data_IF_133748242104
#
_entry.id   IF_133748242104
#
_cell.length_a   1.000
_cell.length_b   1.000
_cell.length_c   1.000
_cell.angle_alpha   90.00
_cell.angle_beta   90.00
_cell.angle_gamma   90.00
#
_symmetry.space_group_name_H-M   'P 1'
#
loop_
_entity.id
_entity.type
_entity.pdbx_description
1 polymer ?
#
# COMPACT_ATOMS: atom_id res chain seq x y z
N UNK A 1 7.85 -39.62 8.08
CA UNK A 1 7.45 -38.68 6.74
C UNK A 1 5.61 -38.67 7.08
N UNK A 2 5.55 -37.16 7.51
CA UNK A 2 4.52 -36.58 7.31
C UNK A 2 4.09 -36.21 6.23
N UNK A 3 3.40 -36.67 5.14
CA UNK A 3 3.20 -36.03 3.75
C UNK A 3 2.00 -34.98 4.16
N UNK A 4 2.55 -33.38 4.62
CA UNK A 4 1.56 -32.55 4.16
C UNK A 4 0.92 -32.65 2.82
N UNK A 5 0.22 -33.14 2.42
CA UNK A 5 -0.65 -32.24 1.48
C UNK A 5 -1.41 -31.36 1.38
N UNK A 6 -0.69 -30.45 1.25
CA UNK A 6 -1.69 -29.28 0.93
C UNK A 6 -2.83 -29.33 -0.14
N UNK A 7 -3.72 -29.41 0.61
CA UNK A 7 -5.16 -29.00 -0.24
C UNK A 7 -5.23 -27.80 -0.85
N UNK A 8 -5.05 -27.12 -1.95
CA UNK A 8 -5.22 -26.23 -2.61
C UNK A 8 -6.33 -26.21 -2.28
N UNK A 9 -6.77 -24.95 -1.31
CA UNK A 9 -7.66 -24.09 -1.50
C UNK A 9 -8.59 -23.78 -2.70
N UNK A 10 -9.84 -24.02 -2.58
CA UNK A 10 -9.89 -23.20 -3.96
C UNK A 10 -9.83 -21.33 -4.19
N UNK A 11 -9.73 -20.80 -4.75
CA UNK A 11 -8.86 -19.97 -4.70
C UNK A 11 -10.26 -18.51 -4.83
N UNK A 12 -9.86 -18.17 -3.78
CA UNK A 12 -10.79 -16.86 -3.30
C UNK A 12 -11.65 -15.90 -4.36
N UNK A 13 -12.29 -15.93 -4.92
CA UNK A 13 -12.92 -15.07 -6.34
C UNK A 13 -13.70 -14.28 -5.73
N UNK A 14 -12.92 -12.61 -5.15
CA UNK A 14 -13.52 -11.88 -5.01
C UNK A 14 -14.40 -10.91 -6.57
N UNK A 15 -15.47 -10.34 -5.85
CA UNK A 15 -16.47 -9.78 -6.70
C UNK A 15 -16.73 -8.65 -6.45
N UNK A 16 -16.84 -7.37 -7.69
CA UNK A 16 -17.21 -6.56 -6.92
C UNK A 16 -18.22 -6.03 -5.98
N UNK A 17 -18.90 -5.29 -5.31
CA UNK A 17 -20.23 -5.23 -4.45
C UNK A 17 -20.78 -3.79 -5.04
N UNK A 18 -19.73 -2.53 -5.27
CA UNK A 18 -19.72 -1.54 -5.56
C UNK A 18 -18.98 -0.63 -6.73
N UNK A 19 -19.23 0.86 -6.92
CA UNK A 19 -18.74 1.04 -8.36
C UNK A 19 -18.40 2.84 -7.23
N UNK A 20 -17.30 2.69 -7.40
CA UNK A 20 -16.00 4.43 -6.68
C UNK A 20 -15.72 4.84 -8.06
N UNK A 21 -15.67 6.35 -8.23
CA UNK A 21 -15.48 7.29 -9.41
C UNK A 21 -15.35 5.96 -10.56
N UNK A 22 -16.28 5.36 -10.77
CA UNK A 22 -16.23 4.32 -12.44
C UNK A 22 -15.11 3.04 -12.05
N UNK A 23 -14.91 2.91 -11.04
CA UNK A 23 -14.29 1.43 -10.92
C UNK A 23 -14.92 0.14 -10.10
N UNK A 24 -14.97 -1.08 -10.17
CA UNK A 24 -15.31 -1.43 -9.50
C UNK A 24 -14.99 -1.90 -8.31
N UNK A 25 -15.34 -2.09 -7.01
CA UNK A 25 -14.82 -1.93 -5.54
C UNK A 25 -15.59 -2.79 -4.75
N UNK A 26 -15.09 -3.06 -3.90
CA UNK A 26 -15.55 -4.27 -2.14
C UNK A 26 -14.79 -3.95 -1.19
N UNK A 27 -15.13 -3.90 0.02
CA UNK A 27 -14.27 -3.95 1.77
C UNK A 27 -13.33 -5.01 1.21
N UNK A 28 -12.41 -4.47 1.60
CA UNK A 28 -10.39 -4.97 1.80
C UNK A 28 -10.57 -6.13 2.96
N UNK A 29 -9.20 -6.42 2.52
CA UNK A 29 -8.61 -7.60 3.73
C UNK A 29 -7.92 -6.64 4.44
N UNK A 30 -8.72 -6.37 5.89
CA UNK A 30 -8.33 -5.14 6.86
C UNK A 30 -7.07 -5.53 7.86
N UNK A 31 -6.21 -7.11 7.84
CA UNK A 31 -5.56 -7.71 8.29
C UNK A 31 -4.38 -7.28 7.85
N UNK A 32 -4.08 -6.70 6.33
CA UNK A 32 -3.27 -6.51 5.46
C UNK A 32 -2.98 -5.29 4.98
N UNK A 33 -1.76 -5.09 5.85
CA UNK A 33 -1.38 -3.22 5.26
C UNK A 33 -0.90 -2.95 4.22
N UNK A 34 -1.07 -1.43 3.99
CA UNK A 34 -0.54 -1.12 2.51
C UNK A 34 -1.28 -1.66 1.25
N UNK A 35 -0.36 -1.56 0.42
CA UNK A 35 -1.16 -2.16 -0.47
C UNK A 35 -0.53 -3.92 -1.49
N UNK A 36 -1.44 -4.58 -1.75
CA UNK A 36 -1.29 -5.91 -1.89
C UNK A 36 -2.05 -5.99 -3.62
N UNK A 37 -0.89 -6.52 -4.74
CA UNK A 37 -1.46 -6.88 -5.60
C UNK A 37 -2.37 -8.67 -5.30
N UNK A 38 -3.65 -8.71 -5.83
CA UNK A 38 -4.07 -9.64 -6.06
C UNK A 38 -4.73 -10.07 -7.46
N UNK A 39 -5.40 -11.38 -7.78
CA UNK A 39 -5.48 -12.11 -9.05
C UNK A 39 -6.29 -10.41 -9.96
N UNK A 40 -7.27 -10.26 -9.02
CA UNK A 40 -8.33 -9.20 -9.93
C UNK A 40 -8.35 -7.89 -9.64
N UNK A 41 -7.39 -7.50 -9.02
CA UNK A 41 -7.04 -5.88 -8.26
C UNK A 41 -6.07 -5.47 -7.62
N UNK A 42 -6.15 -4.99 -6.83
CA UNK A 42 -5.66 -4.55 -5.83
C UNK A 42 -5.92 -3.77 -4.04
N UNK A 43 -5.87 -4.67 -3.12
CA UNK A 43 -6.05 -4.33 -2.25
C UNK A 43 -4.98 -3.34 -1.43
N UNK A 44 -6.02 -2.15 -1.26
CA UNK A 44 -5.73 -1.35 -0.11
C UNK A 44 -5.56 -1.21 0.82
N UNK A 45 -4.92 -0.91 2.35
CA UNK A 45 -5.14 -0.84 3.62
C UNK A 45 -4.52 0.37 4.26
N UNK A 46 -4.95 0.99 4.85
CA UNK A 46 -4.35 2.16 5.70
C UNK A 46 -5.16 2.10 7.37
N UNK A 47 -4.05 1.82 8.49
CA UNK A 47 -5.00 2.58 9.76
C UNK A 47 -4.49 3.85 9.67
N UNK A 48 -5.55 4.86 10.40
CA UNK A 48 -5.40 5.99 10.69
C UNK A 48 -6.20 6.83 11.85
N UNK A 49 -5.35 6.82 12.97
CA UNK A 49 -5.66 6.47 14.27
C UNK A 49 -6.65 8.17 13.94
N UNK A 50 -7.66 8.51 14.51
CA UNK A 50 -8.80 9.64 14.41
C UNK A 50 -9.00 9.92 13.59
N UNK A 51 -8.43 9.32 12.41
CA UNK A 51 -9.36 10.34 10.80
C UNK A 51 -10.40 9.95 10.68
N UNK A 52 -11.20 10.33 9.99
CA UNK A 52 -12.81 10.96 10.06
C UNK A 52 -13.10 10.66 8.31
N UNK A 53 -12.44 10.80 7.49
CA UNK A 53 -12.50 10.14 5.94
C UNK A 53 -11.18 10.12 5.39
N UNK A 54 -10.83 8.73 4.21
CA UNK A 54 -10.17 8.73 3.95
C UNK A 54 -10.23 8.73 1.92
N UNK A 55 -9.32 9.32 1.70
CA UNK A 55 -9.55 8.60 -0.33
C UNK A 55 -8.14 8.52 -0.90
N UNK A 56 -8.24 7.58 -1.56
CA UNK A 56 -7.27 6.55 -2.51
C UNK A 56 -7.17 7.53 -3.68
N UNK A 57 -6.03 8.03 -3.60
CA UNK A 57 -5.79 8.74 -5.53
C UNK A 57 -4.63 7.88 -6.17
N UNK A 58 -5.25 7.84 -7.37
CA UNK A 58 -4.52 7.12 -8.43
C UNK A 58 -3.50 8.34 -9.36
N UNK A 59 -2.89 8.21 -10.05
CA UNK A 59 -1.42 8.84 -10.58
C UNK A 59 -0.80 7.96 -11.68
N UNK A 60 -0.85 8.97 -12.80
CA UNK A 60 -0.13 7.61 -13.74
C UNK A 60 1.33 8.50 -13.47
N UNK A 61 1.78 7.32 -13.59
CA UNK A 61 3.40 7.09 -13.37
C UNK A 61 4.07 8.68 -13.66
N UNK A 62 4.76 8.90 -12.97
CA UNK A 62 5.94 10.49 -12.81
C UNK A 62 4.47 11.65 -13.06
N UNK A 63 3.55 11.53 -12.74
CA UNK A 63 2.07 12.60 -12.65
C UNK A 63 2.46 13.25 -11.56
N UNK A 64 1.95 14.69 -11.47
CA UNK A 64 1.87 14.93 -10.15
C UNK A 64 0.25 15.34 -9.75
N UNK A 65 -0.54 15.11 -10.58
CA UNK A 65 -2.07 15.33 -10.40
C UNK A 65 -2.33 14.32 -10.61
N UNK A 66 -3.33 13.87 -9.50
CA UNK A 66 -4.27 12.19 -9.50
C UNK A 66 -5.42 12.36 -10.90
N UNK A 67 -5.51 11.15 -11.38
CA UNK A 67 -5.93 10.92 -12.69
C UNK A 67 -7.45 10.37 -12.28
N UNK A 68 -7.26 9.68 -10.82
CA UNK A 68 -8.70 9.32 -10.01
C UNK A 68 -8.88 9.52 -8.86
N UNK A 69 -9.81 9.22 -7.70
CA UNK A 69 -9.82 10.35 -6.12
C UNK A 69 -11.01 9.51 -6.07
N UNK A 70 -10.43 7.80 -5.35
CA UNK A 70 -11.62 7.07 -4.88
C UNK A 70 -11.92 7.32 -3.04
N UNK A 71 -12.94 7.67 -2.40
CA UNK A 71 -13.17 7.92 -1.29
C UNK A 71 -13.75 6.63 -0.50
N UNK A 72 -12.99 6.22 0.59
CA UNK A 72 -13.05 5.08 1.41
C UNK A 72 -15.01 5.15 2.31
N UNK A 73 -15.71 4.82 1.18
CA UNK A 73 -16.54 4.44 2.30
C UNK A 73 -16.97 4.44 3.82
N UNK A 74 -17.70 4.95 4.78
CA UNK A 74 -17.53 4.51 6.30
C UNK A 74 -18.00 3.16 6.18
N UNK A 75 -18.41 2.54 5.52
CA UNK A 75 -18.81 0.37 5.38
C UNK A 75 -17.63 0.11 5.01
N UNK A 76 -16.58 0.40 5.05
CA UNK A 76 -15.32 -0.23 4.46
C UNK A 76 -14.07 0.40 5.73
N UNK A 77 -14.74 1.08 6.60
CA UNK A 77 -13.75 0.87 7.87
C UNK A 77 -14.25 -0.03 9.03
N UNK A 78 -12.77 -0.31 9.54
CA UNK A 78 -13.44 -1.19 11.08
C UNK A 78 -12.23 -0.80 12.08
N UNK A 79 -12.77 0.04 13.43
CA UNK A 79 -11.97 0.76 13.92
C UNK A 79 -11.49 2.11 12.94
N UNK A 80 -9.66 2.24 13.42
CA UNK A 80 -9.01 3.04 12.62
C UNK A 80 -8.60 2.44 11.16
N UNK A 81 -9.57 1.34 10.94
CA UNK A 81 -8.34 0.82 9.67
C UNK A 81 -9.43 1.00 8.59
N UNK A 82 -9.56 1.62 7.45
CA UNK A 82 -10.01 1.49 6.51
C UNK A 82 -9.06 0.34 5.08
N UNK A 83 -10.17 -0.19 4.36
CA UNK A 83 -9.68 -1.43 3.87
C UNK A 83 -10.64 -1.15 2.11
N UNK A 84 -10.17 -1.00 0.78
CA UNK A 84 -10.84 -1.61 -0.13
C UNK A 84 -9.94 -2.24 -0.95
N UNK A 85 -10.64 -3.02 -1.99
CA UNK A 85 -10.48 -3.52 -3.01
C UNK A 85 -10.76 -2.97 -4.12
N UNK A 86 -9.82 -2.44 -4.91
CA UNK A 86 -10.14 -1.81 -6.43
C UNK A 86 -9.72 -3.11 -7.51
N UNK A 87 -10.50 -3.19 -8.02
CA UNK A 87 -10.41 -4.11 -9.67
C UNK A 87 -10.17 -3.48 -10.78
N UNK A 88 -9.28 -4.26 -11.46
CA UNK A 88 -9.13 -3.98 -12.64
C UNK A 88 -7.65 -3.00 -12.84
N UNK A 89 -7.33 -2.95 -11.92
CA UNK A 89 -5.97 -2.15 -12.18
C UNK A 89 -5.02 -2.74 -12.60
N UNK A 90 -4.38 -1.71 -13.75
CA UNK A 90 -2.74 -2.45 -13.90
C UNK A 90 -1.53 -1.93 -12.84
N UNK A 91 -1.09 -2.69 -12.23
CA UNK A 91 0.01 -1.93 -10.93
C UNK A 91 1.16 -1.70 -11.83
N UNK A 92 1.47 -1.94 -12.90
CA UNK A 92 2.30 -1.13 -14.14
C UNK A 92 2.12 0.00 -14.55
N UNK A 93 0.61 0.68 -14.41
CA UNK A 93 0.42 1.78 -15.38
C UNK A 93 0.38 2.89 -13.90
N UNK A 94 0.24 2.74 -12.98
CA UNK A 94 0.11 3.65 -11.49
C UNK A 94 0.67 3.61 -10.54
N UNK A 95 0.86 5.21 -9.93
CA UNK A 95 1.04 5.58 -8.98
C UNK A 95 0.01 5.67 -7.97
N UNK A 96 0.22 5.68 -6.48
CA UNK A 96 -1.18 5.67 -5.40
C UNK A 96 -0.18 6.54 -4.31
N UNK A 97 -1.27 7.45 -3.67
CA UNK A 97 -1.21 7.86 -2.22
C UNK A 97 -2.51 8.23 -1.54
N UNK A 98 -2.50 8.87 -0.87
CA UNK A 98 -3.79 9.05 0.09
C UNK A 98 -3.67 10.52 0.48
N UNK A 99 -5.51 10.57 1.09
CA UNK A 99 -5.70 11.93 1.24
C UNK A 99 -6.43 11.84 2.78
N UNK A 100 -6.12 11.99 3.86
CA UNK A 100 -7.20 11.84 5.01
C UNK A 100 -7.10 12.87 5.48
N UNK A 101 -8.39 12.79 5.93
CA UNK A 101 -9.07 14.00 6.81
C UNK A 101 -8.95 13.86 8.09
N UNK A 102 -9.24 14.87 8.72
CA UNK A 102 -9.53 14.38 10.80
C UNK A 102 -9.51 15.26 11.06
N UNK A 103 -9.48 15.49 12.75
CA UNK A 103 -9.60 17.05 13.64
C UNK A 103 -8.30 17.10 13.64
N UNK A 104 -7.66 18.81 13.49
CA UNK A 104 -6.83 19.08 14.00
C UNK A 104 -6.52 19.82 15.78
N UNK A 105 -5.92 18.93 16.06
CA UNK A 105 -5.26 18.76 17.71
C UNK A 105 -3.92 18.54 17.96
N UNK A 106 -3.18 19.80 18.01
CA UNK A 106 -1.60 19.54 17.84
C UNK A 106 -1.26 18.81 19.40
N UNK A 107 -1.90 19.37 20.13
CA UNK A 107 -1.88 18.61 21.59
C UNK A 107 -2.29 17.43 22.28
N UNK A 108 -2.64 16.56 21.14
CA UNK A 108 -3.21 15.20 21.38
C UNK A 108 -2.75 14.32 19.88
N UNK A 109 -1.54 15.01 19.22
CA UNK A 109 -0.92 14.62 18.35
C UNK A 109 -1.53 14.49 17.15
N UNK A 110 -2.82 14.81 16.66
CA UNK A 110 -3.67 14.98 15.41
C UNK A 110 -3.36 15.81 14.63
N UNK A 111 -2.89 15.88 13.20
CA UNK A 111 -2.35 16.92 12.69
C UNK A 111 -3.02 16.86 11.16
N UNK A 112 -4.41 16.10 11.38
CA UNK A 112 -4.77 16.07 9.89
C UNK A 112 -5.02 17.32 8.90
N UNK A 113 -4.55 17.34 7.95
CA UNK A 113 -4.85 18.32 7.01
C UNK A 113 -5.29 18.12 5.31
N UNK A 114 -6.50 17.93 4.92
CA UNK A 114 -7.50 17.42 3.84
C UNK A 114 -6.34 17.77 2.33
N UNK A 115 -5.75 18.61 2.51
CA UNK A 115 -4.98 19.43 1.30
C UNK A 115 -3.36 18.46 1.18
N UNK A 116 -3.21 17.68 2.45
CA UNK A 116 -1.82 17.15 2.04
C UNK A 116 -2.09 15.37 1.31
N UNK A 117 -1.21 15.20 0.41
CA UNK A 117 -0.98 14.25 -0.26
C UNK A 117 -0.13 13.35 0.36
N UNK A 118 -0.46 11.92 1.31
CA UNK A 118 0.29 11.16 1.97
C UNK A 118 0.68 10.05 1.59
N UNK A 119 2.11 9.17 1.53
CA UNK A 119 2.81 8.68 1.19
C UNK A 119 2.37 7.56 1.98
N UNK A 120 1.92 6.49 1.44
CA UNK A 120 1.47 4.80 2.66
C UNK A 120 2.37 4.62 3.12
N UNK A 121 2.32 4.37 4.38
CA UNK A 121 3.70 4.04 5.46
C UNK A 121 4.00 2.98 5.31
N UNK A 122 3.22 1.86 4.26
CA UNK A 122 3.99 0.54 4.26
C UNK A 122 3.98 0.24 3.03
N UNK A 123 4.48 1.76 2.01
CA UNK A 123 4.60 1.14 0.40
C UNK A 123 5.90 0.51 0.40
N UNK A 124 5.68 -0.14 -0.42
CA UNK A 124 7.08 -1.33 -0.99
C UNK A 124 7.77 -0.85 -1.65
N UNK A 125 7.40 0.30 -2.80
CA UNK A 125 8.27 0.74 -3.44
C UNK A 125 7.35 2.66 -3.75
N UNK A 126 8.70 3.86 -3.42
CA UNK A 126 8.55 5.15 -3.72
C UNK A 126 8.74 5.64 -4.89
N UNK A 127 8.24 6.73 -5.44
CA UNK A 127 8.90 6.92 -6.63
C UNK A 127 8.67 8.84 -5.92
N UNK A 128 9.15 9.96 -7.62
CA UNK A 128 8.81 11.17 -7.10
C UNK A 128 10.04 12.01 -6.78
N UNK A 129 11.62 11.13 -6.76
CA UNK A 129 12.72 11.18 -5.86
C UNK A 129 13.87 11.52 -7.17
N UNK A 130 12.90 11.84 -8.03
CA UNK A 130 14.14 12.32 -9.45
C UNK A 130 15.27 12.58 -9.21
N UNK A 131 15.82 13.76 -8.43
CA UNK A 131 16.54 14.73 -8.36
C UNK A 131 17.04 14.67 -6.87
N UNK A 132 18.58 14.24 -6.66
CA UNK A 132 18.69 14.18 -5.20
C UNK A 132 19.19 15.52 -4.30
N UNK A 133 17.91 15.70 -3.05
CA UNK A 133 18.35 16.95 -2.67
C UNK A 133 17.23 17.74 -2.52
N UNK A 134 16.48 17.70 -3.73
CA UNK A 134 15.34 19.06 -3.87
C UNK A 134 13.98 17.68 -3.25
N UNK A 135 13.85 18.67 -2.00
CA UNK A 135 12.34 18.29 -1.69
C UNK A 135 11.65 18.72 -2.17
N UNK A 136 10.36 18.22 -3.33
CA UNK A 136 9.43 18.64 -3.47
C UNK A 136 8.38 18.16 -2.35
N UNK A 137 6.81 19.10 -1.81
CA UNK A 137 5.87 19.03 -1.12
C UNK A 137 5.52 17.98 -2.28
N UNK A 138 4.99 16.94 -1.85
CA UNK A 138 3.62 16.20 -2.33
C UNK A 138 4.04 15.26 -3.63
N UNK A 139 5.41 14.95 -3.85
CA UNK A 139 5.98 14.40 -4.83
C UNK A 139 6.15 12.60 -4.77
N UNK A 140 6.03 12.36 -3.11
CA UNK A 140 6.23 11.27 -3.24
C UNK A 140 5.16 10.56 -3.42
N UNK A 141 4.87 9.06 -4.37
CA UNK A 141 3.98 8.35 -4.35
C UNK A 141 4.57 7.10 -4.50
N UNK A 142 3.49 6.08 -3.98
CA UNK A 142 3.95 4.56 -3.52
C UNK A 142 3.33 3.65 -5.00
N UNK A 143 4.14 2.73 -4.82
CA UNK A 143 4.02 1.72 -5.89
C UNK A 143 3.29 0.65 -5.09
N UNK A 144 2.78 0.01 -6.00
CA UNK A 144 2.76 -1.40 -5.77
C UNK A 144 3.31 -2.47 -6.27
N UNK A 145 3.64 -3.48 -5.95
CA UNK A 145 4.44 -4.15 -6.06
C UNK A 145 4.46 -5.60 -6.14
N UNK A 146 4.28 -6.26 -7.24
CA UNK A 146 4.46 -8.20 -7.11
C UNK A 146 5.74 -8.20 -6.31
N UNK A 147 5.78 -9.28 -5.47
CA UNK A 147 6.74 -9.42 -4.97
C UNK A 147 7.13 -11.46 -5.15
N UNK A 148 7.70 -11.45 -6.57
CA UNK A 148 8.03 -12.64 -7.33
C UNK A 148 9.21 -12.39 -7.21
N UNK A 149 9.83 -13.05 -6.31
CA UNK A 149 11.32 -13.50 -6.35
C UNK A 149 11.66 -15.25 -6.76
N UNK A 150 12.02 -15.33 -7.93
CA UNK A 150 12.71 -16.83 -8.08
C UNK A 150 13.94 -17.05 -7.37
N UNK A 151 14.25 -17.67 -6.12
CA UNK A 151 15.30 -18.22 -5.62
C UNK A 151 16.11 -19.06 -6.52
N UNK A 152 15.20 -19.70 -7.47
CA UNK A 152 16.22 -21.39 -7.95
C UNK A 152 16.53 -22.01 -6.79
N UNK A 153 17.44 -23.06 -6.82
CA UNK A 153 18.00 -23.82 -6.07
C UNK A 153 18.99 -23.12 -4.66
N UNK A 154 18.57 -21.92 -4.58
CA UNK A 154 19.15 -21.22 -3.36
C UNK A 154 18.68 -21.97 -1.95
N UNK A 155 19.32 -22.11 -1.44
CA UNK A 155 19.19 -22.86 -0.06
C UNK A 155 19.07 -21.82 1.03
N UNK A 156 18.00 -21.61 1.70
CA UNK A 156 18.40 -20.42 2.93
C UNK A 156 19.40 -21.19 3.86
N UNK A 157 20.56 -20.58 4.35
CA UNK A 157 21.68 -20.74 5.26
C UNK A 157 21.16 -20.88 6.39
N UNK A 158 21.09 -21.81 7.60
CA UNK A 158 20.14 -22.20 8.96
C UNK A 158 21.37 -22.01 9.34
N UNK A 159 21.84 -20.47 9.58
CA UNK A 159 23.23 -20.08 10.48
C UNK A 159 22.69 -19.59 11.98
N UNK A 160 23.40 -19.82 12.81
CA UNK A 160 23.09 -18.95 14.04
C UNK A 160 23.45 -17.75 14.08
N UNK A 161 22.59 -16.82 14.61
CA UNK A 161 22.91 -15.67 14.71
C UNK A 161 24.39 -15.18 14.90
N UNK A 162 24.64 -15.66 16.23
CA UNK A 162 25.59 -15.48 16.63
C UNK A 162 27.29 -16.12 15.79
N UNK A 163 27.07 -16.94 14.55
CA UNK A 163 27.58 -17.09 13.65
C UNK A 163 28.04 -16.27 12.30
N UNK A 164 27.30 -14.87 12.68
CA UNK A 164 27.02 -13.83 11.51
C UNK A 164 28.06 -12.43 11.63
N UNK A 165 28.42 -12.10 10.64
CA UNK A 165 29.14 -10.75 10.48
C UNK A 165 28.15 -10.15 9.79
N UNK A 166 27.46 -9.27 10.61
CA UNK A 166 26.66 -8.21 9.75
C UNK A 166 27.48 -7.04 9.92
N UNK A 167 27.30 -6.52 7.99
CA UNK A 167 27.60 -5.07 8.00
C UNK A 167 26.73 -4.05 7.44
N UNK A 168 26.17 -3.31 8.59
CA UNK A 168 25.30 -2.11 7.89
C UNK A 168 26.29 -0.82 7.08
N UNK A 169 25.27 -0.53 6.02
CA UNK A 169 25.81 0.39 5.12
C UNK A 169 24.66 1.12 4.97
N UNK A 170 25.28 2.61 4.17
CA UNK A 170 24.05 3.65 3.04
C UNK A 170 24.56 3.37 2.35
N UNK A 171 24.17 2.32 0.91
CA UNK A 171 24.02 2.12 0.20
C UNK A 171 25.09 3.70 -1.31
N UNK A 172 23.54 4.65 -0.59
CA UNK A 172 24.69 6.17 -1.60
C UNK A 172 25.50 6.52 -0.75
N UNK A 173 25.99 6.70 0.32
CA UNK A 173 26.97 7.16 0.91
C UNK A 173 28.40 6.79 1.51
N UNK A 174 28.80 5.41 0.46
CA UNK A 174 29.68 4.62 1.00
C UNK A 174 30.69 4.66 0.01
#
# INVERSE_FOLDING_TARGET
KLNHEYTMSTPISFRPMDEIAGYPVRPGMFDLNGALAIPCGVNFTIHTHGGTSCELLLFHRGEETPYATLPFPESYKIGDVYSMIVFDLNIEEFEYAYRIDGPRNPSAGLLFDKNQILLDPYARAVTGQNVWGIKKPHAYHARVVKDIFDWGDASQSSREMSELIIYELHVRGF
#
